data_IF_759446164873
#
_entry.id   IF_759446164873
#
_cell.length_a   1.000
_cell.length_b   1.000
_cell.length_c   1.000
_cell.angle_alpha   90.00
_cell.angle_beta   90.00
_cell.angle_gamma   90.00
#
_symmetry.space_group_name_H-M   'P 1'
#
loop_
_entity.id
_entity.type
_entity.pdbx_description
1 polymer ?
#
# COMPACT_ATOMS: atom_id res chain seq x y z
N UNK A 1 -39.91 8.31 21.42
CA UNK A 1 -38.42 7.77 20.27
C UNK A 1 -37.95 6.53 20.87
N UNK A 2 -37.97 5.66 20.01
CA UNK A 2 -37.44 4.10 21.17
C UNK A 2 -36.03 4.34 20.67
N UNK A 3 -35.42 4.31 21.92
CA UNK A 3 -34.00 3.97 21.76
C UNK A 3 -33.33 2.79 20.51
N UNK A 4 -32.40 3.46 19.70
CA UNK A 4 -32.27 2.16 19.46
C UNK A 4 -31.38 1.39 19.58
N UNK A 5 -31.25 -0.01 19.54
CA UNK A 5 -30.88 -1.07 20.25
C UNK A 5 -29.39 -0.88 19.50
N UNK A 6 -28.12 -0.83 21.08
CA UNK A 6 -26.78 -0.71 20.45
C UNK A 6 -26.32 -2.19 20.80
N UNK A 7 -25.90 -2.90 19.35
CA UNK A 7 -25.11 -4.41 19.56
C UNK A 7 -23.84 -4.39 19.26
N UNK A 8 -23.21 -4.60 20.29
CA UNK A 8 -21.85 -4.67 20.47
C UNK A 8 -21.77 -5.80 19.60
N UNK A 9 -20.10 -5.80 19.07
CA UNK A 9 -19.58 -6.14 17.71
C UNK A 9 -18.41 -7.04 18.32
N UNK A 10 -17.40 -5.82 18.86
CA UNK A 10 -16.03 -6.00 19.28
C UNK A 10 -15.35 -5.17 20.16
N UNK A 11 -14.35 -5.78 21.17
CA UNK A 11 -13.50 -4.93 21.76
C UNK A 11 -12.11 -5.11 21.24
N UNK A 12 -11.47 -3.42 20.73
CA UNK A 12 -9.76 -3.54 20.18
C UNK A 12 -9.44 -2.42 20.49
N UNK A 13 -8.42 -1.89 20.35
CA UNK A 13 -7.14 -1.36 20.50
C UNK A 13 -7.37 -0.09 19.80
N UNK A 14 -7.45 1.10 19.83
CA UNK A 14 -7.00 2.27 19.29
C UNK A 14 -5.80 3.61 20.03
N UNK A 15 -5.90 4.48 18.89
CA UNK A 15 -5.41 5.71 19.46
C UNK A 15 -6.36 6.88 19.46
N UNK A 16 -5.55 7.54 20.64
CA UNK A 16 -5.85 8.58 21.06
C UNK A 16 -6.01 9.77 20.20
N UNK A 17 -6.82 10.83 19.90
CA UNK A 17 -6.26 11.54 18.43
C UNK A 17 -5.36 12.85 18.85
N UNK A 18 -5.57 13.26 20.24
CA UNK A 18 -4.66 14.21 20.78
C UNK A 18 -2.92 13.37 21.39
N UNK A 19 -3.03 12.42 22.41
CA UNK A 19 -1.17 12.12 22.86
C UNK A 19 -1.20 10.89 21.82
N UNK A 20 -1.98 10.64 20.87
CA UNK A 20 -1.49 9.16 20.56
C UNK A 20 -1.52 7.92 21.16
N UNK A 21 -1.59 8.16 22.36
CA UNK A 21 -1.37 6.98 23.79
C UNK A 21 -2.53 5.43 23.08
N UNK A 22 -1.90 3.92 22.96
CA UNK A 22 -2.41 2.88 22.81
C UNK A 22 -3.85 3.15 23.83
N UNK A 23 -4.66 3.18 23.76
CA UNK A 23 -6.29 2.89 24.91
C UNK A 23 -7.17 2.44 24.25
N UNK A 24 -8.19 1.15 24.77
CA UNK A 24 -9.02 0.95 24.72
C UNK A 24 -10.41 1.20 23.68
N UNK A 25 -11.06 0.36 22.71
CA UNK A 25 -11.79 0.56 22.34
C UNK A 25 -12.96 -0.37 21.77
N UNK A 26 -14.62 0.05 21.85
CA UNK A 26 -15.26 -0.85 21.96
C UNK A 26 -16.07 -0.08 20.23
N UNK A 27 -15.96 -1.24 19.36
CA UNK A 27 -16.77 -1.09 18.43
C UNK A 27 -18.22 -1.89 18.33
N UNK A 28 -19.43 -1.18 17.92
CA UNK A 28 -21.16 -1.53 18.24
C UNK A 28 -22.05 -1.17 16.75
N UNK A 29 -22.54 -1.33 16.88
CA UNK A 29 -23.75 -1.01 15.88
C UNK A 29 -24.83 0.09 16.41
N UNK A 30 -25.17 1.08 16.04
CA UNK A 30 -26.33 1.70 16.53
C UNK A 30 -26.68 2.64 15.33
N UNK A 31 -28.08 2.61 14.85
CA UNK A 31 -28.80 3.33 14.09
C UNK A 31 -28.45 2.97 12.67
N UNK A 32 -28.10 1.84 12.49
CA UNK A 32 -27.94 0.92 11.07
C UNK A 32 -26.32 1.72 10.70
N UNK A 33 -25.42 1.99 11.44
CA UNK A 33 -24.00 2.24 11.34
C UNK A 33 -23.33 1.64 12.36
N UNK A 34 -22.40 1.54 12.00
CA UNK A 34 -21.27 0.82 12.91
C UNK A 34 -20.43 2.09 13.81
N UNK A 35 -20.18 2.05 14.50
CA UNK A 35 -19.55 3.33 15.79
C UNK A 35 -18.20 2.48 16.62
N UNK A 36 -17.51 3.38 16.42
CA UNK A 36 -16.06 2.82 17.44
C UNK A 36 -16.05 4.11 18.64
N UNK A 37 -16.04 3.74 19.73
CA UNK A 37 -15.65 4.50 21.18
C UNK A 37 -14.50 4.08 21.90
N UNK A 38 -13.96 4.97 22.20
CA UNK A 38 -12.88 4.94 22.91
C UNK A 38 -12.51 5.98 24.43
N UNK A 39 -11.99 5.96 25.08
CA UNK A 39 -12.20 6.72 25.97
C UNK A 39 -10.69 7.07 26.57
N UNK A 40 -10.01 7.74 26.65
CA UNK A 40 -8.45 8.73 26.79
C UNK A 40 -8.70 8.84 28.49
N UNK A 41 -7.62 8.47 29.51
CA UNK A 41 -7.70 9.05 30.72
C UNK A 41 -7.72 10.68 31.16
N UNK A 42 -6.49 11.30 29.80
CA UNK A 42 -6.31 12.59 29.40
C UNK A 42 -7.17 13.04 28.93
N UNK A 43 -7.88 12.90 28.01
CA UNK A 43 -8.57 13.58 26.63
C UNK A 43 -10.39 12.89 26.79
N UNK A 44 -10.17 12.85 27.70
CA UNK A 44 -11.90 11.92 27.70
C UNK A 44 -12.47 11.02 26.19
N UNK A 45 -13.71 11.10 26.31
CA UNK A 45 -14.45 9.95 25.09
C UNK A 45 -14.18 10.94 24.01
N UNK A 46 -14.10 10.01 23.03
CA UNK A 46 -14.34 10.39 21.30
C UNK A 46 -15.13 8.84 20.94
N UNK A 47 -16.06 9.70 20.04
CA UNK A 47 -17.21 8.45 18.70
C UNK A 47 -16.63 8.76 17.85
N UNK A 48 -16.84 7.66 16.87
CA UNK A 48 -16.73 8.26 15.54
C UNK A 48 -17.20 7.07 14.67
N UNK A 49 -17.70 7.58 13.17
CA UNK A 49 -18.34 6.33 12.37
C UNK A 49 -17.03 5.60 11.84
N UNK A 50 -17.36 3.84 12.86
CA UNK A 50 -16.40 2.79 12.04
C UNK A 50 -17.03 2.39 10.68
N UNK A 51 -18.21 2.56 10.34
CA UNK A 51 -18.69 2.12 8.86
C UNK A 51 -20.25 2.43 8.91
N UNK A 52 -20.39 3.13 7.64
CA UNK A 52 -21.36 3.93 7.62
C UNK A 52 -22.86 2.92 6.87
N UNK A 53 -22.50 1.72 6.58
CA UNK A 53 -24.04 0.96 6.74
C UNK A 53 -23.41 -0.72 7.45
N UNK A 54 -24.16 -0.89 8.71
CA UNK A 54 -23.80 -2.06 9.40
C UNK A 54 -23.86 -3.60 8.47
N UNK A 55 -25.03 -3.51 7.68
CA UNK A 55 -25.60 -4.46 6.59
C UNK A 55 -24.19 -4.93 5.89
N UNK A 56 -23.29 -4.02 5.27
CA UNK A 56 -22.36 -4.10 4.33
C UNK A 56 -20.86 -4.05 5.25
N UNK A 57 -20.90 -3.84 6.70
CA UNK A 57 -19.79 -4.37 7.31
C UNK A 57 -20.15 -5.80 7.71
N UNK A 58 -21.40 -6.17 8.15
CA UNK A 58 -21.52 -7.86 8.01
C UNK A 58 -20.86 -8.32 7.35
N UNK A 59 -21.59 -8.09 5.99
CA UNK A 59 -21.21 -8.64 4.91
C UNK A 59 -19.59 -8.93 4.87
N UNK A 60 -18.64 -7.49 4.95
CA UNK A 60 -17.38 -7.37 4.96
C UNK A 60 -16.57 -8.71 5.84
N UNK A 61 -17.12 -8.65 6.82
CA UNK A 61 -16.79 -9.51 7.69
C UNK A 61 -16.71 -11.12 7.88
N UNK A 62 -17.72 -11.99 6.65
CA UNK A 62 -17.89 -12.72 6.28
C UNK A 62 -16.41 -13.37 5.70
N UNK A 63 -15.81 -12.52 5.23
CA UNK A 63 -14.19 -12.73 4.42
C UNK A 63 -13.32 -12.21 5.20
N UNK A 64 -13.47 -12.32 6.00
CA UNK A 64 -12.37 -12.08 7.71
C UNK A 64 -12.09 -13.08 8.25
N UNK A 65 -10.88 -13.44 7.61
CA UNK A 65 -9.43 -14.87 7.49
C UNK A 65 -8.41 -14.52 8.57
N UNK A 66 -8.24 -14.73 9.61
CA UNK A 66 -7.05 -14.70 10.44
C UNK A 66 -6.20 -16.04 9.55
N UNK A 67 -5.28 -15.14 8.94
CA UNK A 67 -4.25 -16.55 8.44
C UNK A 67 -3.17 -17.49 8.99
N UNK A 68 -2.72 -18.61 9.21
CA UNK A 68 -1.73 -19.26 9.64
C UNK A 68 -0.78 -18.27 10.63
N UNK A 69 -0.22 -18.72 11.16
CA UNK A 69 0.94 -17.86 12.12
C UNK A 69 2.38 -18.04 11.31
N UNK A 70 3.04 -16.95 11.51
CA UNK A 70 4.47 -17.47 10.89
C UNK A 70 5.17 -18.48 11.94
N UNK A 71 5.83 -19.11 11.49
CA UNK A 71 6.16 -20.58 12.11
C UNK A 71 7.95 -19.97 12.79
N UNK A 72 8.43 -18.78 11.64
CA UNK A 72 9.88 -18.26 11.94
C UNK A 72 9.67 -16.57 11.95
N UNK A 73 9.10 -16.53 13.23
CA UNK A 73 9.37 -14.71 13.76
C UNK A 73 10.56 -14.17 13.41
N UNK A 74 10.72 -12.66 13.46
CA UNK A 74 11.78 -12.77 12.85
C UNK A 74 11.79 -11.29 13.91
N UNK A 75 11.50 -10.49 14.99
CA UNK A 75 11.44 -9.89 16.29
C UNK A 75 11.10 -10.86 17.32
N UNK A 76 11.60 -10.28 18.33
CA UNK A 76 11.58 -10.65 19.92
C UNK A 76 10.30 -9.81 20.65
N UNK A 77 9.33 -10.67 21.33
CA UNK A 77 7.92 -9.84 21.91
C UNK A 77 8.50 -9.00 22.95
N UNK A 78 8.54 -7.93 23.43
CA UNK A 78 8.63 -7.31 24.68
C UNK A 78 7.54 -6.99 25.65
N UNK A 79 6.77 -5.82 24.81
CA UNK A 79 5.26 -4.73 25.47
C UNK A 79 4.35 -6.03 24.91
N UNK A 80 4.54 -6.32 23.58
CA UNK A 80 3.24 -7.12 22.85
C UNK A 80 2.80 -5.95 21.71
N UNK A 81 1.87 -6.10 21.20
CA UNK A 81 0.96 -5.57 19.90
C UNK A 81 0.39 -4.36 20.55
N UNK A 82 0.43 -3.07 20.09
CA UNK A 82 0.86 -2.80 18.40
C UNK A 82 2.52 -2.42 18.89
N UNK A 83 3.71 -2.53 20.49
CA UNK A 83 4.96 -1.71 20.07
C UNK A 83 5.94 -2.49 20.04
N UNK A 84 5.54 -3.58 19.71
CA UNK A 84 7.03 -4.53 19.06
C UNK A 84 6.11 -4.86 17.56
N UNK A 85 6.19 -3.93 16.84
CA UNK A 85 5.86 -4.14 15.14
C UNK A 85 6.59 -4.32 14.58
N UNK A 86 6.89 -5.63 14.24
CA UNK A 86 7.99 -6.32 13.44
C UNK A 86 6.88 -7.72 13.19
N UNK A 87 7.54 -8.77 12.77
CA UNK A 87 6.75 -10.15 12.38
C UNK A 87 7.44 -10.93 13.78
N UNK A 88 6.81 -10.17 14.79
CA UNK A 88 6.74 -10.96 16.24
C UNK A 88 6.23 -12.24 16.11
N UNK A 89 6.12 -13.38 17.36
CA UNK A 89 6.11 -14.52 17.53
C UNK A 89 4.19 -14.67 17.50
N UNK A 90 3.65 -13.30 17.92
CA UNK A 90 2.14 -13.30 18.37
C UNK A 90 1.16 -12.65 16.40
N UNK A 91 2.21 -12.52 15.94
CA UNK A 91 2.05 -12.24 14.60
C UNK A 91 0.91 -13.28 13.74
N UNK A 92 -0.67 -12.53 13.70
CA UNK A 92 -1.50 -14.23 13.07
C UNK A 92 -1.61 -14.28 11.62
N UNK A 93 -0.91 -13.13 10.78
CA UNK A 93 -0.77 -13.14 9.35
C UNK A 93 0.16 -13.24 8.89
N UNK A 94 0.56 -13.68 7.63
CA UNK A 94 1.95 -13.25 7.01
C UNK A 94 2.01 -12.60 5.55
N UNK A 95 2.57 -11.96 5.31
CA UNK A 95 3.34 -11.23 3.98
C UNK A 95 2.47 -11.68 2.57
N UNK A 96 1.66 -11.34 1.94
CA UNK A 96 1.10 -11.73 1.25
C UNK A 96 1.63 -11.06 -0.21
N UNK A 97 1.71 -9.43 0.20
CA UNK A 97 2.19 -8.87 -1.22
C UNK A 97 3.29 -7.71 0.05
N UNK A 98 4.54 -8.03 -0.55
CA UNK A 98 5.83 -7.53 0.27
C UNK A 98 5.69 -5.70 -0.84
N UNK A 99 6.03 -4.78 -0.52
CA UNK A 99 6.32 -3.73 -1.03
C UNK A 99 7.80 -3.40 -0.51
N UNK A 100 8.64 -2.76 -1.54
CA UNK A 100 10.03 -2.60 -1.52
C UNK A 100 9.94 -0.73 -2.01
N UNK A 101 10.47 0.18 -1.26
CA UNK A 101 10.50 1.43 -1.95
C UNK A 101 12.32 1.10 -2.50
N UNK A 102 12.55 1.05 -3.48
CA UNK A 102 13.86 1.22 -4.41
C UNK A 102 14.72 2.96 -4.45
N UNK A 103 14.01 3.78 -4.36
CA UNK A 103 13.98 4.97 -3.96
C UNK A 103 13.51 5.88 -3.68
N UNK A 104 14.03 6.93 -3.07
CA UNK A 104 12.97 8.31 -2.61
C UNK A 104 13.40 8.87 -3.57
N UNK A 105 13.91 9.27 -4.77
CA UNK A 105 13.74 10.21 -6.01
C UNK A 105 12.42 9.59 -6.89
N UNK A 106 12.12 11.44 -7.34
CA UNK A 106 10.86 11.27 -8.21
C UNK A 106 11.19 12.28 -9.13
N UNK A 107 10.68 12.27 -10.63
CA UNK A 107 10.27 12.80 -11.45
C UNK A 107 8.86 13.53 -11.32
N UNK A 108 8.62 13.74 -10.35
CA UNK A 108 6.94 15.23 -9.83
C UNK A 108 7.59 15.28 -8.97
N UNK A 109 6.72 16.67 -8.48
CA UNK A 109 6.44 17.05 -7.36
C UNK A 109 5.25 17.39 -6.90
N UNK A 110 4.45 16.29 -6.75
CA UNK A 110 2.61 16.18 -6.97
C UNK A 110 2.94 17.07 -4.99
N UNK A 111 1.51 17.88 -5.26
CA UNK A 111 0.73 18.48 -3.59
C UNK A 111 1.11 17.89 -2.61
N UNK A 112 -0.06 16.52 -3.43
CA UNK A 112 -0.66 15.62 -2.01
C UNK A 112 0.10 14.10 -1.94
N UNK A 113 1.55 14.46 -2.27
CA UNK A 113 2.45 13.26 -1.89
C UNK A 113 2.67 13.02 -0.29
N UNK A 114 2.34 12.14 0.29
CA UNK A 114 2.48 11.19 1.49
C UNK A 114 3.97 10.93 1.83
N UNK A 115 4.74 10.75 0.21
CA UNK A 115 5.94 9.70 0.61
C UNK A 115 7.06 11.38 0.69
N UNK A 116 7.10 12.68 0.35
CA UNK A 116 7.30 13.27 0.59
C UNK A 116 9.00 13.48 -0.66
N UNK A 117 8.76 12.56 -1.43
CA UNK A 117 9.36 12.17 -2.48
C UNK A 117 10.37 13.37 -3.12
N UNK A 118 11.57 14.10 -3.30
CA UNK A 118 11.77 14.94 -3.64
C UNK A 118 12.14 16.12 -3.10
N UNK A 119 11.29 16.08 -1.63
CA UNK A 119 11.31 17.55 -0.86
C UNK A 119 12.49 16.47 0.44
N UNK A 120 13.46 15.71 0.71
CA UNK A 120 13.76 15.42 1.67
C UNK A 120 15.09 15.67 1.98
N UNK A 121 15.42 16.64 0.94
CA UNK A 121 16.75 16.83 0.51
C UNK A 121 18.34 16.00 0.46
N UNK A 122 17.81 14.53 0.71
CA UNK A 122 18.70 13.52 0.08
C UNK A 122 18.15 12.37 -0.82
N UNK A 123 19.42 11.70 -1.34
CA UNK A 123 18.75 10.83 -2.00
C UNK A 123 19.45 9.33 -1.04
N UNK A 124 18.41 8.62 -0.90
CA UNK A 124 18.59 6.85 -0.67
C UNK A 124 17.59 6.16 -1.52
N UNK A 125 18.72 5.46 -1.87
CA UNK A 125 18.88 4.01 -2.88
C UNK A 125 19.27 3.15 -2.38
N UNK A 126 18.65 1.73 -1.91
CA UNK A 126 19.44 0.62 -1.73
C UNK A 126 19.99 0.44 -2.72
N UNK A 127 21.22 -0.07 -2.89
CA UNK A 127 22.00 -1.08 -3.43
C UNK A 127 21.24 -2.65 -3.76
N UNK A 128 21.64 -3.07 -5.40
CA UNK A 128 21.53 -4.19 -5.83
C UNK A 128 21.28 -5.78 -4.97
N UNK A 129 22.49 -5.57 -3.60
CA UNK A 129 23.06 -6.49 -2.74
C UNK A 129 21.76 -6.03 -1.91
N UNK A 130 21.96 -5.11 -1.38
CA UNK A 130 20.40 -4.91 -0.14
C UNK A 130 19.23 -4.99 -1.04
N UNK A 131 18.68 -4.77 -1.86
CA UNK A 131 17.41 -4.88 -2.17
C UNK A 131 17.35 -6.99 -2.32
N UNK A 132 18.72 -7.21 -2.84
CA UNK A 132 18.65 -8.74 -2.92
C UNK A 132 18.16 -9.60 -1.05
N UNK A 133 19.09 -9.02 -0.31
CA UNK A 133 19.08 -9.61 0.75
C UNK A 133 17.30 -9.05 1.27
N UNK A 134 16.76 -8.10 0.72
CA UNK A 134 15.43 -7.90 1.45
C UNK A 134 14.69 -8.42 0.75
N UNK A 135 14.43 -8.97 -0.92
CA UNK A 135 14.15 -10.05 -1.00
C UNK A 135 14.07 -11.82 -0.86
N UNK A 136 15.42 -12.06 -0.10
CA UNK A 136 15.91 -13.27 0.41
C UNK A 136 15.00 -13.43 1.63
N UNK A 137 15.03 -12.08 2.52
CA UNK A 137 14.27 -11.86 4.11
C UNK A 137 12.58 -12.43 3.69
N UNK A 138 12.38 -11.95 2.70
CA UNK A 138 10.69 -12.18 2.27
C UNK A 138 10.75 -13.74 1.38
N UNK A 139 11.48 -14.07 0.92
CA UNK A 139 11.49 -15.56 0.42
C UNK A 139 11.68 -16.74 1.93
N UNK A 140 12.54 -16.10 2.89
CA UNK A 140 12.80 -17.26 3.88
C UNK A 140 11.09 -17.11 4.67
N UNK A 141 10.28 -16.69 4.44
CA UNK A 141 8.86 -17.15 5.46
C UNK A 141 8.71 -17.78 5.30
N UNK A 142 8.41 -18.11 6.64
CA UNK A 142 6.75 -20.26 6.91
C UNK A 142 5.77 -19.65 7.82
N UNK A 143 4.93 -20.48 7.59
CA UNK A 143 4.99 -21.83 6.50
C UNK A 143 5.24 -21.20 5.16
N UNK A 144 4.66 -20.14 4.35
CA UNK A 144 4.24 -19.66 3.36
C UNK A 144 5.26 -18.15 2.54
N UNK A 145 6.54 -18.30 2.17
CA UNK A 145 6.99 -17.76 1.37
C UNK A 145 6.61 -16.50 0.65
N UNK A 146 6.60 -14.96 0.94
CA UNK A 146 6.17 -14.23 0.60
C UNK A 146 5.96 -14.18 -0.96
N UNK A 147 4.41 -14.78 -1.64
CA UNK A 147 4.56 -14.84 -3.17
C UNK A 147 4.69 -13.43 -4.18
N UNK A 148 4.26 -12.34 -3.10
CA UNK A 148 4.00 -11.12 -4.25
C UNK A 148 4.74 -10.08 -3.84
N UNK A 149 5.46 -9.27 -4.85
CA UNK A 149 5.93 -7.86 -4.52
C UNK A 149 5.79 -6.82 -5.16
N UNK A 150 5.79 -6.16 -4.65
CA UNK A 150 5.62 -4.78 -5.71
C UNK A 150 6.76 -4.00 -5.36
N UNK A 151 7.52 -3.22 -6.07
CA UNK A 151 8.46 -2.06 -6.33
C UNK A 151 8.36 -0.88 -6.23
N UNK A 152 8.17 -0.16 -5.47
CA UNK A 152 7.32 1.52 -5.56
C UNK A 152 9.19 2.80 -4.43
N UNK A 153 8.46 3.89 -4.28
CA UNK A 153 9.48 4.82 -3.50
C UNK A 153 8.71 5.75 -3.93
N UNK A 154 10.13 6.43 -4.13
CA UNK A 154 9.41 7.91 -4.79
C UNK A 154 8.56 7.73 -6.47
N UNK A 155 9.52 7.18 -7.27
CA UNK A 155 9.35 6.91 -8.60
C UNK A 155 10.51 5.75 -9.11
N UNK A 156 10.07 4.42 -9.09
CA UNK A 156 10.76 3.58 -8.91
C UNK A 156 11.51 3.43 -10.45
N UNK A 157 10.42 3.69 -11.54
CA UNK A 157 11.13 3.33 -12.69
C UNK A 157 12.35 4.88 -13.24
N UNK A 158 12.88 5.95 -12.22
CA UNK A 158 13.99 6.84 -12.70
C UNK A 158 15.36 5.72 -12.32
N UNK A 159 15.00 4.68 -11.45
CA UNK A 159 16.23 4.01 -11.81
C UNK A 159 16.20 2.74 -12.99
N UNK A 160 17.82 3.03 -13.63
CA UNK A 160 17.60 2.61 -14.84
C UNK A 160 17.69 0.73 -14.70
N UNK A 161 18.58 0.31 -13.49
CA UNK A 161 18.72 -0.90 -13.22
C UNK A 161 16.97 -2.02 -12.59
N UNK A 162 16.15 -0.87 -12.75
CA UNK A 162 14.79 -1.84 -12.29
C UNK A 162 14.47 -2.64 -12.94
N UNK A 163 14.45 -3.10 -14.44
CA UNK A 163 14.24 -4.29 -15.18
C UNK A 163 15.13 -5.41 -14.54
N UNK A 164 16.13 -5.16 -13.68
CA UNK A 164 17.20 -6.12 -13.54
C UNK A 164 17.04 -6.68 -11.67
N UNK A 165 16.21 -5.67 -11.47
CA UNK A 165 16.03 -6.07 -10.04
C UNK A 165 14.82 -6.83 -10.17
N UNK A 166 13.32 -6.45 -11.34
CA UNK A 166 12.24 -7.14 -11.94
C UNK A 166 12.59 -9.06 -11.49
N UNK A 167 14.03 -8.50 -12.82
CA UNK A 167 14.02 -10.33 -13.46
C UNK A 167 15.23 -11.06 -12.05
N UNK A 168 15.52 -10.54 -10.86
CA UNK A 168 16.19 -11.24 -9.53
C UNK A 168 15.16 -11.29 -8.63
N UNK A 169 13.96 -10.72 -8.85
CA UNK A 169 12.86 -11.05 -8.23
C UNK A 169 11.70 -12.30 -8.49
N UNK A 170 12.12 -12.49 -9.72
CA UNK A 170 11.36 -13.64 -10.24
C UNK A 170 11.95 -14.91 -10.23
N UNK A 171 13.73 -14.51 -11.07
CA UNK A 171 14.23 -15.68 -10.41
C UNK A 171 14.32 -16.17 -9.03
N UNK A 172 14.19 -15.16 -7.91
CA UNK A 172 13.89 -16.29 -6.50
C UNK A 172 12.46 -16.63 -5.76
N UNK A 173 11.65 -16.73 -7.38
CA UNK A 173 10.23 -17.59 -7.08
C UNK A 173 9.46 -16.81 -6.63
N UNK A 174 9.09 -14.99 -6.70
CA UNK A 174 8.22 -14.53 -6.44
C UNK A 174 6.77 -14.75 -8.16
N UNK A 175 5.77 -15.31 -7.31
CA UNK A 175 4.77 -15.58 -8.62
C UNK A 175 4.37 -14.32 -8.95
N UNK A 176 3.77 -13.09 -8.46
CA UNK A 176 3.73 -11.78 -8.50
C UNK A 176 4.72 -10.73 -8.78
N UNK A 177 5.50 -9.94 -9.57
CA UNK A 177 5.92 -8.87 -9.37
C UNK A 177 5.63 -8.03 -9.95
N UNK A 178 4.78 -6.56 -9.17
CA UNK A 178 4.81 -5.36 -9.48
C UNK A 178 5.37 -4.25 -9.45
N UNK A 179 4.97 -2.86 -10.64
CA UNK A 179 5.50 -1.80 -10.34
C UNK A 179 4.76 -0.67 -10.29
N UNK A 180 4.98 -0.14 -9.05
CA UNK A 180 4.30 1.10 -8.88
C UNK A 180 4.72 2.19 -9.62
N UNK A 181 4.32 2.90 -10.27
CA UNK A 181 4.74 3.62 -11.27
C UNK A 181 3.89 4.98 -11.49
N UNK A 182 4.33 6.46 -11.19
CA UNK A 182 3.64 7.51 -12.08
C UNK A 182 3.47 7.19 -13.90
N UNK A 183 4.39 6.30 -14.40
CA UNK A 183 3.90 6.45 -15.76
C UNK A 183 4.72 7.32 -16.66
N UNK A 184 5.32 8.14 -15.70
CA UNK A 184 6.09 8.97 -17.08
C UNK A 184 6.99 8.86 -18.04
N UNK A 185 8.08 7.71 -17.27
CA UNK A 185 9.34 6.95 -18.39
C UNK A 185 8.66 6.03 -19.03
N UNK A 186 7.59 5.46 -18.71
CA UNK A 186 6.54 4.34 -19.61
C UNK A 186 5.96 5.05 -20.85
N UNK A 187 5.78 6.30 -20.50
CA UNK A 187 5.05 7.37 -21.42
C UNK A 187 6.13 7.33 -22.77
N UNK A 188 7.62 7.74 -22.11
CA UNK A 188 8.79 8.39 -22.91
C UNK A 188 9.29 7.53 -24.05
N UNK A 189 9.52 5.84 -22.86
CA UNK A 189 10.40 5.16 -23.85
C UNK A 189 9.37 4.10 -24.11
N UNK A 190 9.04 3.03 -25.22
CA UNK A 190 8.21 2.07 -25.18
C UNK A 190 9.72 0.66 -25.11
N UNK A 191 10.94 1.42 -25.21
CA UNK A 191 11.91 0.26 -24.93
C UNK A 191 11.61 -0.19 -23.96
N UNK A 192 11.83 0.45 -22.68
CA UNK A 192 12.02 0.36 -21.28
C UNK A 192 10.43 0.06 -20.45
N UNK A 193 9.35 -0.28 -21.22
CA UNK A 193 8.45 -0.77 -21.30
C UNK A 193 8.43 -2.74 -21.35
N UNK A 194 9.59 -2.66 -22.65
CA UNK A 194 9.73 -3.93 -22.94
C UNK A 194 10.51 -4.81 -22.08
N UNK A 195 11.66 -4.12 -22.07
CA UNK A 195 12.87 -4.37 -20.95
C UNK A 195 12.12 -4.75 -19.47
N UNK A 196 10.82 -3.86 -19.06
CA UNK A 196 10.22 -4.15 -18.10
C UNK A 196 9.03 -5.90 -18.12
N UNK A 197 8.97 -5.66 -19.61
CA UNK A 197 7.71 -6.99 -19.47
C UNK A 197 8.76 -8.24 -19.67
N UNK A 198 10.26 -8.18 -20.34
CA UNK A 198 11.29 -9.62 -20.52
C UNK A 198 11.40 -9.81 -19.71
N UNK A 199 11.98 -8.92 -18.52
CA UNK A 199 12.20 -9.22 -17.22
C UNK A 199 11.40 -9.69 -16.65
N UNK A 200 9.75 -10.16 -16.93
CA UNK A 200 8.84 -10.85 -16.05
C UNK A 200 8.06 -9.68 -15.33
N UNK A 201 8.08 -8.59 -15.63
CA UNK A 201 6.77 -7.95 -14.96
C UNK A 201 5.46 -8.58 -14.78
N UNK A 202 4.86 -8.27 -13.40
CA UNK A 202 3.17 -9.78 -14.07
C UNK A 202 2.04 -8.38 -14.07
N UNK A 203 2.59 -7.34 -13.63
CA UNK A 203 1.81 -6.12 -13.67
C UNK A 203 2.21 -4.93 -13.46
N UNK A 204 1.89 -3.82 -14.19
CA UNK A 204 1.70 -2.51 -13.58
C UNK A 204 1.14 -1.62 -12.61
N UNK A 205 1.30 -1.41 -11.60
CA UNK A 205 0.73 -0.12 -11.09
C UNK A 205 0.61 1.17 -11.12
N UNK A 206 -0.28 1.70 -12.29
CA UNK A 206 -0.77 2.67 -12.40
C UNK A 206 -1.47 3.95 -12.16
N UNK A 207 -0.60 5.21 -11.56
CA UNK A 207 -1.45 6.05 -11.15
C UNK A 207 -2.01 7.02 -11.81
N UNK A 208 -3.49 7.05 -11.71
CA UNK A 208 -4.34 6.98 -13.19
C UNK A 208 -5.22 8.25 -12.16
N UNK A 209 -5.63 9.37 -11.97
CA UNK A 209 -6.41 9.86 -10.71
C UNK A 209 -8.26 10.19 -12.01
N UNK A 210 -7.72 9.75 -12.75
CA UNK A 210 -9.51 10.74 -13.94
C UNK A 210 -9.28 10.67 -15.35
N UNK A 211 -10.43 10.76 -15.75
CA UNK A 211 -10.43 10.97 -17.20
C UNK A 211 -10.39 12.52 -17.73
N UNK A 212 -9.79 13.38 -16.60
CA UNK A 212 -10.01 14.87 -16.57
C UNK A 212 -8.83 15.42 -16.17
N UNK A 213 -8.37 16.55 -17.21
CA UNK A 213 -7.05 17.24 -16.51
C UNK A 213 -6.72 18.02 -15.34
N UNK A 214 -8.19 18.49 -14.87
CA UNK A 214 -8.15 18.86 -13.57
C UNK A 214 -7.69 18.17 -12.74
N UNK A 215 -8.08 16.95 -12.58
CA UNK A 215 -7.45 15.65 -11.69
C UNK A 215 -5.86 15.85 -10.94
N UNK A 216 -5.32 15.75 -12.07
CA UNK A 216 -3.94 15.87 -12.32
C UNK A 216 -3.26 17.33 -11.89
N UNK A 217 -3.86 18.48 -12.44
CA UNK A 217 -3.17 19.83 -12.38
C UNK A 217 -3.19 20.00 -10.74
N UNK A 218 -4.58 19.21 -9.87
CA UNK A 218 -4.62 19.94 -8.76
C UNK A 218 -3.68 18.45 -7.89
N UNK A 219 -3.91 17.20 -7.95
CA UNK A 219 -3.12 16.83 -7.31
C UNK A 219 -1.71 16.50 -7.56
N UNK A 220 -1.38 16.71 -8.62
CA UNK A 220 -0.27 16.03 -9.50
C UNK A 220 0.76 17.38 -9.48
N UNK A 221 -0.04 18.72 -10.01
CA UNK A 221 0.60 19.71 -10.33
C UNK A 221 0.77 20.18 -11.67
N UNK A 222 0.38 19.11 -12.37
CA UNK A 222 0.78 19.43 -14.30
C UNK A 222 -0.24 18.36 -14.38
N UNK A 223 -0.69 18.33 -15.89
CA UNK A 223 -1.76 17.62 -16.92
C UNK A 223 -1.06 17.14 -17.65
N UNK A 224 -0.93 15.51 -16.68
CA UNK A 224 -0.57 14.03 -16.65
C UNK A 224 -1.06 13.64 -17.74
N UNK A 225 -2.88 13.71 -18.09
CA UNK A 225 -3.23 12.62 -18.49
C UNK A 225 -3.10 12.46 -20.14
N UNK A 226 -2.54 12.99 -20.84
CA UNK A 226 -1.27 12.82 -22.36
C UNK A 226 -0.62 11.66 -22.16
N UNK A 227 0.36 12.22 -20.63
CA UNK A 227 1.17 10.63 -20.58
C UNK A 227 0.64 9.38 -20.29
N UNK A 228 -0.47 9.47 -19.33
CA UNK A 228 -0.84 8.27 -18.75
C UNK A 228 -1.60 7.27 -20.06
N UNK A 229 -2.29 7.94 -21.43
CA UNK A 229 -2.75 7.38 -21.84
C UNK A 229 -1.82 6.62 -23.42
N UNK A 230 -0.86 7.67 -23.22
CA UNK A 230 0.52 6.99 -23.89
C UNK A 230 2.07 5.63 -23.05
N UNK A 231 1.56 6.11 -21.91
CA UNK A 231 2.06 4.88 -20.61
C UNK A 231 1.00 3.61 -21.33
N UNK A 232 0.09 3.79 -21.06
CA UNK A 232 -0.73 2.42 -21.60
C UNK A 232 -0.86 1.83 -22.76
N UNK A 233 -0.87 3.17 -23.83
CA UNK A 233 -0.48 2.42 -25.23
C UNK A 233 1.25 1.52 -25.18
N UNK A 234 1.90 2.37 -24.93
CA UNK A 234 3.44 1.66 -24.68
C UNK A 234 3.54 0.38 -24.10
N UNK A 235 2.58 0.23 -22.70
CA UNK A 235 2.50 -1.34 -21.87
C UNK A 235 1.74 -1.89 -22.93
N UNK A 236 0.64 -2.00 -23.37
CA UNK A 236 -0.07 -2.78 -24.36
C UNK A 236 0.96 -3.36 -25.57
N UNK A 237 1.42 -2.49 -26.10
CA UNK A 237 2.29 -2.62 -27.24
C UNK A 237 3.27 -3.39 -26.88
N UNK A 238 4.00 -2.93 -25.67
CA UNK A 238 5.05 -4.00 -25.15
C UNK A 238 4.58 -5.72 -24.31
N UNK A 239 3.53 -5.88 -24.82
CA UNK A 239 2.43 -7.27 -24.50
C UNK A 239 2.31 -7.32 -22.70
N UNK A 240 2.51 -5.74 -21.98
CA UNK A 240 2.23 -6.11 -20.51
C UNK A 240 0.38 -6.64 -19.85
N UNK A 241 0.89 -7.70 -19.58
CA UNK A 241 -0.33 -8.32 -19.16
C UNK A 241 -1.81 -7.76 -18.24
N UNK A 242 -0.85 -7.41 -17.30
CA UNK A 242 -2.08 -6.48 -16.20
C UNK A 242 -1.29 -5.14 -15.82
N UNK A 243 -2.35 -4.01 -16.60
CA UNK A 243 -2.34 -2.71 -15.52
C UNK A 243 -3.48 -1.89 -14.94
N UNK A 244 -2.96 -2.07 -13.92
CA UNK A 244 -4.22 -1.47 -12.70
C UNK A 244 -4.25 -0.14 -12.79
N UNK A 245 -5.22 0.83 -12.83
CA UNK A 245 -5.67 2.07 -12.37
C UNK A 245 -5.67 2.29 -11.05
N UNK A 246 -4.97 3.30 -10.72
CA UNK A 246 -4.72 3.59 -9.19
C UNK A 246 -5.11 4.82 -9.33
N UNK A 247 -6.32 5.37 -8.45
CA UNK A 247 -6.70 6.80 -8.30
C UNK A 247 -6.66 7.00 -7.02
N UNK A 248 -5.95 8.42 -7.15
CA UNK A 248 -6.07 8.89 -4.94
C UNK A 248 -7.38 9.85 -5.38
N UNK A 249 -8.35 9.68 -4.54
CA UNK A 249 -9.52 10.38 -4.59
C UNK A 249 -9.21 11.78 -3.84
N UNK A 250 -9.48 12.47 -4.39
CA UNK A 250 -9.38 14.20 -3.54
C UNK A 250 -10.87 15.09 -3.46
N UNK A 251 -11.40 15.12 -2.70
CA UNK A 251 -12.66 15.51 -2.07
C UNK A 251 -12.67 16.70 -2.80
N UNK A 252 -13.95 17.39 -3.82
CA UNK A 252 -13.99 18.39 -4.55
C UNK A 252 -13.12 18.23 -6.52
N UNK A 253 -12.51 17.00 -6.23
CA UNK A 253 -11.65 16.97 -7.71
C UNK A 253 -11.67 16.07 -8.42
N UNK A 254 -12.32 14.90 -7.66
CA UNK A 254 -12.35 13.60 -8.90
C UNK A 254 -12.94 12.53 -8.15
#
# INVERSE_FOLDING_TARGET
>A
MAMSERIHIKNTKSLCPECKQVIDAEVYAEDGKVWIEKACPEHGRFKDVYWSDYRQYLRALRFNFIGSKLENPRTEERRGCPYDCGICPNHKTYTILAIIDVTNRCNLNCPICFAHAGATGYVYEPTKEQIKAMLENLRANRPVPTPALQFSGGEPTVREDLPELVKMAKEMGFRQVQVDTNGVILAKSLDFCRELVEAGVDGIYLQFDGTKPKAYEVARGANLLPLKKKAIDHLRKAGCKSVVLVPTLVRGVN
#
